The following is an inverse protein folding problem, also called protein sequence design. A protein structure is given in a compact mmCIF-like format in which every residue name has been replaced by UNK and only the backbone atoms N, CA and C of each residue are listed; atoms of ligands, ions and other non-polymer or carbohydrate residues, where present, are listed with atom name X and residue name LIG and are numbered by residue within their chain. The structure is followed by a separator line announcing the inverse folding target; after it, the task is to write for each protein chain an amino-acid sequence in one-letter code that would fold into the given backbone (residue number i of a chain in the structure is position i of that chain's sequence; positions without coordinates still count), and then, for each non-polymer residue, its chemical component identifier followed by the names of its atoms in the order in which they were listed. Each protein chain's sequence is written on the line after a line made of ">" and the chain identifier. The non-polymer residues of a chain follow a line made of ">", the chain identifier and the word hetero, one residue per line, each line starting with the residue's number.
data_IF_616543188388
#
_entry.id   IF_616543188388
#
_cell.length_a   1.000
_cell.length_b   1.000
_cell.length_c   1.000
_cell.angle_alpha   90.00
_cell.angle_beta   90.00
_cell.angle_gamma   90.00
#
_symmetry.space_group_name_H-M   'P 1'
#
loop_
_entity.id
_entity.type
_entity.pdbx_description
1 polymer ?
#
# COMPACT_ATOMS: atom_id res chain seq x y z
N UNK A 1 -15.94 -4.16 -4.49
CA UNK A 1 -15.35 -3.91 -3.19
C UNK A 1 -15.34 -4.74 -2.71
N UNK A 2 -14.73 -5.81 -2.93
CA UNK A 2 -14.73 -7.12 -1.98
C UNK A 2 -12.50 -7.31 -2.36
N UNK A 3 -11.99 -7.30 -3.35
CA UNK A 3 -10.49 -7.03 -3.70
C UNK A 3 -9.76 -6.35 -2.77
N UNK A 4 -10.33 -5.20 -2.67
CA UNK A 4 -9.76 -4.06 -1.72
C UNK A 4 -9.64 -4.91 -0.48
N UNK A 5 -10.14 -5.65 0.16
CA UNK A 5 -9.22 -6.23 1.49
C UNK A 5 -8.30 -7.58 1.08
N UNK A 6 -8.79 -8.40 0.06
CA UNK A 6 -7.25 -8.64 -0.01
C UNK A 6 -5.98 -7.72 -0.46
N UNK A 7 -6.25 -6.92 -0.80
CA UNK A 7 -4.82 -5.68 -1.23
C UNK A 7 -4.25 -5.73 0.72
N UNK A 8 -5.53 -5.03 1.03
CA UNK A 8 -4.97 -4.56 2.19
C UNK A 8 -4.07 -5.82 3.29
N UNK A 9 -4.91 -7.26 3.29
CA UNK A 9 -4.12 -8.10 3.88
C UNK A 9 -2.45 -8.65 3.58
N UNK A 10 -2.53 -8.93 2.00
CA UNK A 10 -1.41 -8.49 1.19
C UNK A 10 -0.53 -7.30 1.72
N UNK A 11 -0.91 -6.54 1.63
CA UNK A 11 0.42 -5.19 2.28
C UNK A 11 0.58 -5.12 3.86
N UNK A 12 -0.45 -5.24 4.74
CA UNK A 12 -0.38 -5.03 5.65
C UNK A 12 0.08 -5.99 6.74
N UNK A 13 0.03 -7.67 6.05
CA UNK A 13 0.34 -8.71 7.10
C UNK A 13 1.88 -8.47 6.77
N UNK A 14 2.90 -8.62 5.63
CA UNK A 14 4.18 -7.90 5.91
C UNK A 14 4.98 -6.63 6.84
N UNK A 15 3.86 -5.42 6.25
CA UNK A 15 4.47 -4.56 7.01
C UNK A 15 4.52 -4.34 8.55
N UNK A 16 3.23 -5.08 8.97
CA UNK A 16 2.81 -5.85 10.34
C UNK A 16 3.87 -6.61 10.96
N UNK A 17 4.03 -7.80 10.14
CA UNK A 17 5.26 -8.39 10.47
C UNK A 17 6.92 -8.19 10.82
N UNK A 18 7.22 -6.99 9.98
CA UNK A 18 8.26 -6.10 9.60
C UNK A 18 8.85 -5.14 11.09
N UNK A 19 7.57 -4.54 11.30
CA UNK A 19 7.49 -3.63 12.33
C UNK A 19 7.66 -4.22 13.71
N UNK A 20 8.76 -4.08 14.17
CA UNK A 20 9.17 -4.00 15.65
C UNK A 20 8.27 -3.70 16.98
N UNK A 21 7.59 -2.61 16.97
CA UNK A 21 6.79 -2.40 18.00
C UNK A 21 5.21 -3.00 17.53
N UNK A 22 5.41 -4.35 18.50
CA UNK A 22 3.77 -4.86 18.54
C UNK A 22 2.52 -4.27 19.02
N UNK A 23 2.60 -2.42 19.14
CA UNK A 23 1.69 -1.66 19.46
C UNK A 23 0.25 -1.48 18.24
N UNK A 24 -0.85 -1.82 18.82
CA UNK A 24 -1.82 -1.77 17.90
C UNK A 24 -2.20 -0.47 16.87
N UNK A 25 -1.79 0.72 17.98
CA UNK A 25 -1.46 1.68 16.75
C UNK A 25 -0.67 1.88 15.41
N UNK A 26 0.38 0.98 15.57
CA UNK A 26 1.29 0.72 14.70
C UNK A 26 0.45 0.43 13.17
N UNK A 27 0.43 -1.25 13.49
CA UNK A 27 -0.51 -1.93 12.58
C UNK A 27 -2.18 -1.01 12.16
N UNK A 28 -2.62 0.02 12.78
CA UNK A 28 -3.85 0.81 12.47
C UNK A 28 -3.17 2.60 11.62
N UNK A 29 -2.00 2.44 12.15
CA UNK A 29 -1.64 3.50 11.22
C UNK A 29 -1.10 3.23 9.47
N UNK A 30 -0.47 1.74 9.39
CA UNK A 30 0.33 1.66 8.49
C UNK A 30 -1.12 1.42 7.58
N UNK A 31 -2.35 0.59 8.30
CA UNK A 31 -3.48 0.22 7.49
C UNK A 31 -4.09 1.73 6.74
N UNK A 32 -3.92 2.79 7.61
CA UNK A 32 -4.90 4.09 7.32
C UNK A 32 -4.15 4.44 6.29
N UNK A 33 -2.86 4.69 6.25
CA UNK A 33 -1.97 5.11 5.21
C UNK A 33 -2.12 4.80 3.82
N UNK A 34 -2.15 2.89 3.40
CA UNK A 34 -1.84 2.40 2.50
C UNK A 34 -3.75 2.54 2.29
N UNK A 35 -4.71 2.47 3.10
CA UNK A 35 -6.37 2.90 2.37
C UNK A 35 -6.62 4.32 2.08
N UNK A 36 -5.86 5.19 2.60
CA UNK A 36 -5.88 6.19 1.47
C UNK A 36 -5.48 6.35 0.21
N UNK A 37 -4.19 5.87 0.31
CA UNK A 37 -3.12 5.84 -1.53
C UNK A 37 -3.99 4.80 -1.51
N UNK A 38 -4.64 3.70 -1.98
CA UNK A 38 -5.40 2.90 -2.54
C UNK A 38 -6.59 3.45 -2.65
N UNK A 39 -7.30 4.31 -1.91
CA UNK A 39 -8.66 4.74 -1.90
C UNK A 39 -8.29 6.10 -2.90
N UNK A 40 -7.50 6.59 -2.76
CA UNK A 40 -7.02 7.91 -4.08
C UNK A 40 -6.69 7.25 -5.17
N UNK A 41 -6.22 6.44 -5.54
CA UNK A 41 -5.86 5.72 -6.90
C UNK A 41 -7.21 5.29 -7.32
N UNK A 42 -8.29 4.77 -6.40
CA UNK A 42 -9.22 3.88 -7.25
C UNK A 42 -10.51 5.25 -7.78
N UNK A 43 -10.47 6.41 -6.87
CA UNK A 43 -11.16 7.41 -7.03
C UNK A 43 -10.76 7.89 -8.26
N UNK A 44 -9.18 8.20 -8.04
CA UNK A 44 -8.59 9.10 -9.43
C UNK A 44 -8.64 8.52 -10.70
N UNK A 45 -8.36 6.68 -10.85
CA UNK A 45 -8.76 5.94 -11.93
C UNK A 45 -10.39 6.12 -12.33
N UNK A 46 -11.49 6.61 -11.39
CA UNK A 46 -12.54 5.80 -11.64
C UNK A 46 -12.75 7.59 -12.37
N UNK A 47 -12.33 8.79 -11.89
CA UNK A 47 -12.36 10.16 -12.60
C UNK A 47 -12.07 9.99 -13.61
N UNK A 48 -11.13 9.56 -14.36
CA UNK A 48 -10.45 9.15 -15.38
C UNK A 48 -11.13 8.51 -16.08
N UNK A 49 -12.32 7.38 -16.16
CA UNK A 49 -12.91 6.52 -16.89
C UNK A 49 -14.06 8.13 -16.87
N UNK A 50 -14.32 8.17 -16.19
CA UNK A 50 -15.82 9.59 -16.38
C UNK A 50 -15.57 10.28 -17.06
N UNK A 51 -14.47 10.91 -17.30
CA UNK A 51 -13.65 11.55 -18.56
C UNK A 51 -14.00 11.12 -19.61
N UNK A 52 -13.91 9.99 -20.11
CA UNK A 52 -13.71 9.12 -21.07
C UNK A 52 -12.73 8.61 -21.62
N UNK A 53 -11.40 8.96 -21.00
CA UNK A 53 -9.93 8.52 -20.92
C UNK A 53 -9.78 7.06 -21.06
N UNK A 54 -10.20 6.58 -20.46
CA UNK A 54 -10.28 5.08 -20.01
C UNK A 54 -11.67 4.29 -19.92
N UNK A 55 -11.51 3.03 -20.28
CA UNK A 55 -12.96 2.26 -20.32
C UNK A 55 -12.82 2.42 -19.02
N UNK A 56 -14.26 2.41 -18.09
CA UNK A 56 -14.36 2.09 -16.75
C UNK A 56 -13.98 0.62 -16.17
N UNK A 57 -14.34 -0.74 -17.17
CA UNK A 57 -13.54 -1.91 -16.96
C UNK A 57 -12.10 -1.75 -16.84
N UNK A 58 -11.47 -0.97 -17.50
CA UNK A 58 -9.70 -1.42 -17.35
C UNK A 58 -9.69 -0.35 -16.02
N UNK A 59 -10.34 0.41 -15.81
CA UNK A 59 -9.97 1.79 -14.90
C UNK A 59 -10.20 0.98 -13.07
N UNK A 60 -11.45 0.35 -13.78
CA UNK A 60 -11.38 -0.60 -12.18
C UNK A 60 -10.51 -1.77 -11.84
N UNK A 61 -9.75 -2.07 -12.96
CA UNK A 61 -8.85 -3.64 -12.73
C UNK A 61 -7.64 -2.63 -12.96
N UNK A 62 -7.26 -1.41 -13.22
CA UNK A 62 -5.59 -1.58 -13.49
C UNK A 62 -5.47 -1.16 -11.79
N UNK A 63 -6.08 -0.48 -11.34
CA UNK A 63 -5.70 0.00 -9.69
C UNK A 63 -5.91 -1.35 -8.93
N UNK A 64 -6.47 -2.48 -9.21
CA UNK A 64 -6.17 -3.89 -8.45
C UNK A 64 -4.87 -4.59 -8.57
N UNK A 65 -4.32 -4.60 -10.28
CA UNK A 65 -3.65 -5.34 -10.92
C UNK A 65 -1.95 -4.27 -10.00
N UNK A 66 -2.01 -3.08 -10.02
CA UNK A 66 -1.13 -2.19 -9.76
C UNK A 66 -0.93 -2.65 -8.11
N UNK A 67 -1.91 -2.36 -7.29
CA UNK A 67 -2.00 -2.90 -6.21
C UNK A 67 -1.64 -4.02 -5.71
N UNK A 68 -2.15 -5.20 -6.28
CA UNK A 68 -1.71 -6.33 -6.31
C UNK A 68 -0.31 -7.18 -6.71
N UNK A 69 0.26 -6.07 -7.95
CA UNK A 69 1.65 -6.74 -8.25
C UNK A 69 2.60 -5.73 -6.99
N UNK A 70 2.20 -5.10 -6.28
CA UNK A 70 2.57 -3.75 -5.28
C UNK A 70 2.82 -5.03 -3.86
N UNK A 71 1.66 -5.32 -3.18
CA UNK A 71 1.74 -6.75 -2.22
C UNK A 71 2.11 -7.48 -2.37
N UNK A 72 1.99 -8.52 -3.86
CA UNK A 72 2.90 -9.60 -3.98
C UNK A 72 4.44 -9.50 -4.00
N UNK A 73 4.86 -8.30 -4.21
CA UNK A 73 6.48 -7.71 -4.68
C UNK A 73 6.64 -7.05 -3.15
N UNK A 74 5.57 -6.84 -2.09
CA UNK A 74 5.90 -6.50 -0.72
C UNK A 74 6.23 -7.96 0.17
N UNK A 75 5.21 -8.81 -0.27
CA UNK A 75 5.51 -10.03 0.62
C UNK A 75 6.73 -10.84 0.15
N UNK A 76 7.08 -11.09 -1.14
CA UNK A 76 8.45 -11.46 -1.53
C UNK A 76 9.28 -11.24 -1.00
N UNK A 77 9.43 -9.75 -0.64
CA UNK A 77 10.47 -9.07 -0.18
C UNK A 77 10.33 -9.36 1.42
N UNK A 78 9.26 -9.05 1.67
CA UNK A 78 8.87 -9.53 3.62
C UNK A 78 9.16 -11.23 3.79
N UNK A 79 8.82 -11.98 3.06
CA UNK A 79 9.85 -13.69 3.04
C UNK A 79 10.88 -13.53 3.04
N UNK A 80 11.53 -12.77 2.14
CA UNK A 80 13.17 -13.49 1.54
C UNK A 80 14.03 -12.48 2.41
N UNK A 81 13.36 -11.21 2.57
CA UNK A 81 13.68 -10.49 3.98
C UNK A 81 13.20 -10.73 5.13
N UNK A 82 13.17 -12.03 5.76
CA UNK A 82 13.72 -11.88 7.59
C UNK A 82 14.50 -11.09 8.34
N UNK A 83 15.85 -10.05 7.34
CA UNK A 83 16.27 -9.45 7.76
C UNK A 83 15.64 -7.81 7.73
N UNK A 84 15.37 -7.73 8.86
CA UNK A 84 14.36 -6.24 9.32
C UNK A 84 14.65 -5.17 8.48
N UNK A 85 13.49 -4.85 7.52
CA UNK A 85 13.74 -3.20 6.90
C UNK A 85 13.77 -2.87 8.40
N UNK A 86 14.63 -1.77 8.56
CA UNK A 86 15.19 -1.26 9.64
C UNK A 86 14.24 0.65 8.94
N UNK A 87 12.96 0.22 9.69
CA UNK A 87 11.95 1.13 9.28
C UNK A 87 12.49 2.73 9.99
N UNK A 88 13.08 2.88 10.77
CA UNK A 88 14.34 3.55 11.28
C UNK A 88 14.87 4.64 9.63
N UNK A 89 15.45 3.73 9.14
CA UNK A 89 16.29 4.49 8.11
C UNK A 89 15.21 4.43 6.83
N UNK A 90 14.32 4.39 6.58
CA UNK A 90 13.00 4.94 5.68
C UNK A 90 11.95 5.64 6.41
N UNK A 91 11.89 6.05 7.63
CA UNK A 91 11.38 7.49 8.45
C UNK A 91 11.90 8.73 8.53
N UNK A 92 13.71 8.16 8.67
CA UNK A 92 14.87 9.01 8.40
C UNK A 92 14.96 9.45 7.55
N UNK A 93 14.93 8.82 6.37
CA UNK A 93 15.12 9.57 4.58
C UNK A 93 14.20 10.05 4.73
N UNK A 94 12.43 9.44 4.79
CA UNK A 94 11.35 10.82 4.83
C UNK A 94 11.57 12.17 5.67
N UNK A 95 11.90 11.81 6.25
CA UNK A 95 12.16 13.00 7.51
C UNK A 95 13.36 14.11 6.90
N UNK A 96 14.40 13.74 6.30
CA UNK A 96 15.15 14.32 5.18
C UNK A 96 15.07 14.77 4.40
N UNK A 97 14.06 14.18 3.69
CA UNK A 97 13.14 15.16 2.27
C UNK A 97 11.91 15.82 2.90
N UNK A 98 11.30 16.00 3.72
CA UNK A 98 10.66 16.61 4.53
C UNK A 98 11.30 17.88 5.61
N UNK A 99 12.56 17.77 5.17
CA UNK A 99 13.17 19.11 6.30
C UNK A 99 13.07 19.85 5.40
N UNK A 100 12.28 21.31 5.14
CA UNK A 100 12.25 22.59 5.00
C UNK A 100 12.70 23.30 6.74
#
# INVERSE_FOLDING_TARGET
>A
MAFACLIFVLIGAPIGMMTKTSGVGMAFSVSSVVFIIYYGTLTGGEELADRGMISPFLAMWISNIIFGIVGIYLIIISVREMKFINIGKFFKKLRQILKI
#
